data_IF_077007056035
#
_entry.id   IF_077007056035
#
_cell.length_a   1.000
_cell.length_b   1.000
_cell.length_c   1.000
_cell.angle_alpha   90.00
_cell.angle_beta   90.00
_cell.angle_gamma   90.00
#
_symmetry.space_group_name_H-M   'P 1'
#
loop_
_entity.id
_entity.type
_entity.pdbx_description
1 polymer ?
#
# COMPACT_ATOMS: atom_id res chain seq x y z
N UNK A 1 -7.17 36.30 29.19
CA UNK A 1 -6.66 36.04 27.86
C UNK A 1 -5.89 34.66 27.67
N UNK A 2 -6.69 33.54 27.38
CA UNK A 2 -5.99 32.31 27.12
C UNK A 2 -4.85 32.40 25.94
N UNK A 3 -4.08 32.10 26.08
CA UNK A 3 -2.71 31.65 25.34
C UNK A 3 -3.09 30.86 24.68
N UNK A 4 -3.15 31.29 23.19
CA UNK A 4 -3.26 30.39 21.86
C UNK A 4 -2.23 29.25 22.11
N UNK A 5 -2.63 27.79 22.50
CA UNK A 5 -2.37 26.76 21.97
C UNK A 5 -1.77 26.23 20.60
N UNK A 6 -1.05 26.80 20.27
CA UNK A 6 -0.45 26.41 18.29
C UNK A 6 0.52 25.07 18.58
N UNK A 7 0.37 24.48 17.72
CA UNK A 7 1.21 23.08 17.50
C UNK A 7 2.38 23.87 16.59
N UNK A 8 3.55 23.59 17.21
CA UNK A 8 5.02 23.76 16.26
C UNK A 8 5.04 22.99 14.88
N UNK A 9 5.85 23.20 13.95
CA UNK A 9 6.61 22.44 13.51
C UNK A 9 7.27 21.39 13.66
N UNK A 10 7.83 21.50 15.15
CA UNK A 10 8.23 19.99 15.56
C UNK A 10 7.13 19.26 16.01
N UNK A 11 6.32 19.45 17.08
CA UNK A 11 5.74 18.76 16.95
C UNK A 11 5.15 18.34 16.00
N UNK A 12 4.86 18.69 14.90
CA UNK A 12 4.02 17.94 13.07
C UNK A 12 5.70 16.78 13.10
N UNK A 13 6.56 17.23 13.12
CA UNK A 13 7.68 16.17 12.92
C UNK A 13 7.88 15.19 13.92
N UNK A 14 7.50 15.45 14.90
CA UNK A 14 7.40 14.16 16.60
C UNK A 14 6.49 13.56 15.52
N UNK A 15 5.21 14.10 15.14
CA UNK A 15 4.04 12.63 14.91
C UNK A 15 4.22 12.22 13.34
N UNK A 16 4.86 12.97 12.91
CA UNK A 16 5.51 12.09 11.16
C UNK A 16 6.33 11.09 11.83
N UNK A 17 7.24 11.13 12.68
CA UNK A 17 8.31 10.47 13.09
C UNK A 17 7.84 9.25 13.48
N UNK A 18 7.10 9.32 14.60
CA UNK A 18 6.33 7.98 15.08
C UNK A 18 5.03 7.41 14.71
N UNK A 19 4.55 8.44 13.66
CA UNK A 19 3.72 7.66 12.79
C UNK A 19 4.36 6.48 11.38
N UNK A 20 5.72 6.78 11.60
CA UNK A 20 6.41 5.20 10.66
C UNK A 20 6.12 4.08 11.61
N UNK A 21 5.76 4.01 12.84
CA UNK A 21 6.35 2.82 13.89
C UNK A 21 4.11 2.59 13.99
N UNK A 22 3.25 2.52 13.25
CA UNK A 22 2.03 2.65 13.52
C UNK A 22 2.00 1.43 13.27
N UNK A 23 1.82 0.58 12.46
CA UNK A 23 2.06 -0.63 12.67
C UNK A 23 2.55 -1.63 13.59
N UNK A 24 3.01 -1.17 14.26
CA UNK A 24 4.28 -1.95 15.60
C UNK A 24 3.19 -2.27 16.61
N UNK A 25 1.99 -2.04 16.74
CA UNK A 25 1.27 -2.71 17.38
C UNK A 25 -0.19 -3.19 17.04
N UNK A 26 0.13 -3.47 15.66
CA UNK A 26 -1.30 -4.22 15.59
C UNK A 26 -2.24 -5.40 16.10
N UNK A 27 -3.35 -5.42 15.98
CA UNK A 27 -4.08 -6.08 16.84
C UNK A 27 -5.34 -6.86 16.48
N UNK A 28 -6.22 -7.41 16.00
CA UNK A 28 -7.51 -8.12 16.27
C UNK A 28 -8.48 -7.26 16.62
N UNK A 29 -8.42 -6.83 17.91
CA UNK A 29 -9.35 -5.77 18.34
C UNK A 29 -9.90 -4.59 17.84
N UNK A 30 -8.24 -3.98 17.74
CA UNK A 30 -8.46 -2.80 17.62
C UNK A 30 -7.41 -2.17 16.48
N UNK A 31 -7.20 -2.53 15.14
CA UNK A 31 -6.31 -2.63 14.46
C UNK A 31 -5.12 -1.97 14.85
N UNK A 32 -4.68 -0.74 14.02
CA UNK A 32 -4.00 0.42 14.54
C UNK A 32 -4.01 1.34 15.36
N UNK A 33 -5.05 1.04 16.41
CA UNK A 33 -5.44 2.08 17.07
C UNK A 33 -4.38 2.57 18.52
N UNK A 34 -3.61 1.38 18.71
CA UNK A 34 -2.62 2.19 19.71
C UNK A 34 -1.21 2.67 19.17
N UNK A 35 -0.85 2.48 17.74
CA UNK A 35 0.30 3.16 16.82
C UNK A 35 -0.65 4.60 16.40
N UNK A 36 -1.92 5.08 16.41
CA UNK A 36 -2.40 6.07 15.53
C UNK A 36 -2.48 7.04 17.27
N UNK A 37 -2.24 6.08 18.42
CA UNK A 37 -2.89 7.16 19.62
C UNK A 37 -1.34 8.01 19.94
N UNK A 38 0.01 6.40 19.96
CA UNK A 38 1.00 6.57 20.48
C UNK A 38 1.51 7.47 18.65
N UNK A 39 1.18 8.04 17.89
CA UNK A 39 1.40 9.22 16.86
C UNK A 39 1.08 10.56 17.71
N UNK A 40 -0.19 10.47 18.08
CA UNK A 40 -0.49 12.28 18.66
C UNK A 40 0.13 11.83 20.39
N UNK A 41 0.41 11.07 21.02
CA UNK A 41 0.96 11.51 22.43
C UNK A 41 1.64 12.88 22.29
N UNK A 42 2.77 13.07 21.93
CA UNK A 42 3.59 14.23 21.98
C UNK A 42 2.86 15.97 21.89
N UNK A 43 1.73 15.47 20.94
CA UNK A 43 0.51 16.82 20.56
C UNK A 43 -0.34 16.74 21.99
N UNK A 44 -1.16 15.56 22.46
CA UNK A 44 -2.04 15.35 23.11
C UNK A 44 -1.29 16.26 24.60
N UNK A 45 -0.22 15.69 24.67
CA UNK A 45 0.77 16.13 25.92
C UNK A 45 1.20 17.84 26.00
N UNK A 46 1.27 18.07 25.10
CA UNK A 46 1.62 19.68 24.43
C UNK A 46 0.05 20.51 24.99
N UNK A 47 -1.05 19.94 24.00
CA UNK A 47 -2.47 20.40 24.35
C UNK A 47 -2.61 20.94 25.49
N UNK A 48 -2.70 19.47 26.40
CA UNK A 48 -3.79 19.45 27.64
C UNK A 48 -2.40 19.43 28.60
N UNK A 49 -2.67 20.26 29.55
CA UNK A 49 -1.99 20.16 30.52
C UNK A 49 -2.38 19.23 32.22
N UNK A 50 -3.90 19.16 31.99
CA UNK A 50 -4.24 18.27 33.54
C UNK A 50 -4.22 17.00 32.80
N UNK A 51 -4.16 16.26 33.93
CA UNK A 51 -3.94 14.81 33.61
C UNK A 51 -5.31 13.86 33.15
N UNK A 52 -6.52 14.74 33.82
CA UNK A 52 -7.93 13.69 33.19
C UNK A 52 -7.91 14.03 32.02
N UNK A 53 -7.52 15.34 31.16
CA UNK A 53 -7.90 15.99 29.98
C UNK A 53 -7.38 15.15 28.75
N UNK A 54 -6.02 14.71 29.51
CA UNK A 54 -5.02 13.79 28.82
C UNK A 54 -5.69 12.42 28.73
N UNK A 55 -5.94 11.85 29.93
CA UNK A 55 -6.08 10.78 29.50
C UNK A 55 -7.54 10.41 28.31
N UNK A 56 -8.76 11.36 28.76
CA UNK A 56 -9.95 11.66 27.96
C UNK A 56 -9.61 11.84 26.69
N UNK A 57 -8.54 12.20 25.99
CA UNK A 57 -7.73 12.43 25.11
C UNK A 57 -7.00 11.28 24.09
N UNK A 58 -6.24 10.56 25.32
CA UNK A 58 -5.90 9.22 24.78
C UNK A 58 -6.89 8.57 24.43
N UNK A 59 -7.82 8.44 25.48
CA UNK A 59 -9.13 7.36 25.20
C UNK A 59 -9.91 7.53 23.95
N UNK A 60 -10.33 8.64 23.33
CA UNK A 60 -11.18 8.69 22.14
C UNK A 60 -10.05 8.49 20.96
N UNK A 61 -8.86 8.67 21.25
CA UNK A 61 -7.87 7.86 19.72
C UNK A 61 -7.34 6.53 20.36
N UNK A 62 -7.82 5.67 20.97
CA UNK A 62 -7.84 4.35 21.18
C UNK A 62 -8.72 3.33 20.71
N UNK A 63 -10.21 4.09 19.89
CA UNK A 63 -11.08 3.27 19.49
C UNK A 63 -10.26 2.52 18.13
N UNK A 64 -11.32 1.75 17.75
CA UNK A 64 -10.60 1.14 16.54
C UNK A 64 -10.59 2.27 15.16
N UNK A 65 -9.52 1.42 14.25
CA UNK A 65 -8.32 2.32 13.62
C UNK A 65 -8.10 1.33 12.55
N UNK A 66 -8.84 1.34 10.94
CA UNK A 66 -8.06 0.64 10.89
C UNK A 66 -8.01 1.42 8.84
N UNK A 67 -6.66 2.18 8.46
CA UNK A 67 -6.45 2.23 6.64
C UNK A 67 -5.06 1.64 6.49
N UNK A 68 -4.30 2.79 5.20
CA UNK A 68 -3.66 1.89 4.98
C UNK A 68 -2.46 2.82 5.56
N UNK A 69 -1.46 2.70 5.87
CA UNK A 69 -0.45 3.37 6.34
C UNK A 69 0.09 4.35 6.12
N UNK A 70 0.84 4.40 4.81
CA UNK A 70 1.24 5.71 4.35
C UNK A 70 0.17 6.78 3.97
N UNK A 71 -1.30 6.71 3.94
CA UNK A 71 -2.15 7.37 3.69
C UNK A 71 -2.70 8.22 4.67
N UNK A 72 -2.39 7.68 6.09
CA UNK A 72 -2.79 8.05 7.51
C UNK A 72 -2.51 9.29 7.56
N UNK A 73 -1.70 9.82 7.05
CA UNK A 73 -1.04 11.34 7.41
C UNK A 73 -2.18 12.13 7.12
N UNK A 74 -3.06 12.27 6.25
CA UNK A 74 -4.20 13.14 6.00
C UNK A 74 -5.17 13.20 7.15
N UNK A 75 -5.19 11.65 7.94
CA UNK A 75 -6.01 11.77 8.70
C UNK A 75 -5.52 12.28 10.00
N UNK A 76 -4.27 12.06 10.37
CA UNK A 76 -3.85 12.91 11.25
C UNK A 76 -3.85 13.80 11.54
N UNK A 77 -3.56 14.52 10.24
CA UNK A 77 -3.49 16.55 10.25
C UNK A 77 -4.55 16.93 10.45
N UNK A 78 -5.66 16.27 9.99
CA UNK A 78 -6.81 16.70 10.36
C UNK A 78 -7.18 16.68 11.78
N UNK A 79 -7.06 15.17 12.72
CA UNK A 79 -7.25 15.44 13.65
C UNK A 79 -6.28 16.11 14.93
N UNK A 80 -5.09 16.81 14.26
CA UNK A 80 -4.44 17.34 14.96
C UNK A 80 -5.22 18.72 14.89
N UNK A 81 -5.57 19.27 13.89
CA UNK A 81 -6.00 20.60 13.86
C UNK A 81 -7.15 20.69 15.03
N UNK A 82 -8.38 19.73 14.78
CA UNK A 82 -9.35 20.04 15.83
C UNK A 82 -9.02 19.58 17.02
N UNK A 83 -8.00 18.66 17.20
CA UNK A 83 -7.51 18.86 18.83
C UNK A 83 -6.94 20.13 18.76
N UNK A 84 -6.25 21.02 18.31
CA UNK A 84 -6.30 22.62 18.44
C UNK A 84 -7.03 23.10 18.66
N UNK A 85 -8.37 23.42 18.24
CA UNK A 85 -9.06 24.06 18.01
C UNK A 85 -10.46 23.42 19.25
N UNK A 86 -10.27 22.47 19.64
CA UNK A 86 -10.76 22.20 20.98
C UNK A 86 -10.08 22.39 22.30
N UNK A 87 -8.61 22.39 22.51
CA UNK A 87 -7.60 23.09 23.33
C UNK A 87 -7.73 24.09 23.66
N UNK A 88 -8.11 24.94 22.33
CA UNK A 88 -8.52 26.84 22.38
C UNK A 88 -9.80 27.20 22.83
N UNK A 89 -10.76 25.51 23.05
CA UNK A 89 -11.99 26.07 23.35
C UNK A 89 -13.04 26.28 22.16
N UNK A 90 -12.57 25.86 21.17
CA UNK A 90 -13.99 25.38 20.21
C UNK A 90 -14.76 24.21 20.61
N UNK A 91 -15.89 24.27 20.97
CA UNK A 91 -17.35 23.42 21.63
C UNK A 91 -17.03 22.50 20.51
N UNK A 92 -15.55 21.40 20.26
CA UNK A 92 -15.83 19.85 19.48
C UNK A 92 -16.28 19.25 20.08
N UNK A 93 -17.31 18.43 19.87
CA UNK A 93 -17.48 17.13 20.61
C UNK A 93 -16.61 15.47 20.26
N UNK A 94 -15.93 14.80 21.44
CA UNK A 94 -15.26 13.94 21.02
C UNK A 94 -15.84 13.12 19.64
N UNK A 95 -17.16 13.09 19.92
CA UNK A 95 -18.04 11.92 19.16
C UNK A 95 -17.80 12.76 17.73
N UNK A 96 -17.47 14.39 17.38
CA UNK A 96 -17.17 14.93 16.14
C UNK A 96 -15.65 14.30 15.59
N UNK A 97 -14.75 14.81 16.50
CA UNK A 97 -13.72 13.88 16.19
C UNK A 97 -12.98 12.20 15.78
N UNK A 98 -14.27 11.55 16.18
CA UNK A 98 -14.19 9.89 15.61
C UNK A 98 -14.86 9.98 14.89
N UNK A 99 -15.84 10.91 14.18
CA UNK A 99 -16.68 10.82 13.01
C UNK A 99 -15.96 10.91 11.75
N UNK A 100 -15.19 12.01 12.24
CA UNK A 100 -13.99 12.53 10.96
C UNK A 100 -13.13 11.58 10.80
N UNK A 101 -12.42 11.06 11.66
CA UNK A 101 -11.64 9.57 11.62
C UNK A 101 -11.97 8.73 11.11
N UNK A 102 -13.28 8.31 11.14
CA UNK A 102 -14.23 7.17 10.51
C UNK A 102 -14.49 7.34 9.02
N UNK A 103 -14.97 8.44 8.79
CA UNK A 103 -15.28 8.60 7.67
C UNK A 103 -14.24 8.63 6.87
N UNK A 104 -13.08 9.33 7.16
CA UNK A 104 -11.58 9.01 6.08
C UNK A 104 -11.13 7.63 6.30
N UNK A 105 -11.66 7.05 6.96
CA UNK A 105 -10.76 5.32 6.70
C UNK A 105 -10.94 4.82 5.75
N UNK A 106 -12.33 4.87 4.96
CA UNK A 106 -12.78 3.94 4.01
C UNK A 106 -12.20 4.38 2.68
N UNK A 107 -11.92 5.74 2.42
CA UNK A 107 -11.68 6.29 1.16
C UNK A 107 -10.53 6.02 1.14
N UNK A 108 -9.46 6.22 2.07
CA UNK A 108 -8.30 6.21 1.86
C UNK A 108 -7.51 5.46 2.01
N UNK A 109 -8.18 4.10 2.80
CA UNK A 109 -7.85 2.70 2.62
C UNK A 109 -8.14 2.13 1.09
N UNK A 110 -9.19 2.64 0.41
CA UNK A 110 -9.46 2.49 -0.96
C UNK A 110 -8.53 2.51 -1.83
N UNK A 111 -8.28 3.96 -1.69
CA UNK A 111 -7.07 4.58 -2.16
C UNK A 111 -5.34 4.10 -2.20
N UNK A 112 -4.96 3.90 -0.94
CA UNK A 112 -3.79 3.54 -0.06
C UNK A 112 -3.70 2.55 -1.13
N UNK A 113 -4.51 0.99 -0.76
CA UNK A 113 -4.39 -0.28 -1.10
C UNK A 113 -3.73 -0.88 -2.44
N UNK A 114 -4.64 0.29 -3.62
CA UNK A 114 -4.60 0.05 -4.98
C UNK A 114 -2.71 0.59 -5.58
N UNK A 115 -2.90 2.48 -4.79
CA UNK A 115 -2.01 2.57 -5.07
C UNK A 115 -0.24 2.52 -4.81
N UNK A 116 -0.20 1.94 -3.49
CA UNK A 116 0.68 1.50 -2.81
C UNK A 116 1.39 -0.31 -2.59
N UNK A 117 0.28 -0.72 -2.45
CA UNK A 117 0.61 -2.84 -2.58
C UNK A 117 -0.19 -2.79 -4.12
N UNK A 118 -0.99 -2.75 -4.87
CA UNK A 118 -1.44 -2.51 -5.83
C UNK A 118 -0.14 -2.23 -6.95
N UNK A 119 0.05 -1.32 -7.17
CA UNK A 119 1.13 -0.33 -7.97
C UNK A 119 2.70 -0.03 -7.57
N UNK A 120 2.46 0.91 -7.03
CA UNK A 120 4.00 1.04 -6.37
C UNK A 120 5.03 0.14 -6.29
N UNK A 121 4.49 -0.29 -4.36
CA UNK A 121 5.99 -1.86 -4.52
C UNK A 121 5.71 -2.58 -5.40
N UNK A 122 5.15 -3.23 -6.48
CA UNK A 122 5.09 -4.30 -7.45
C UNK A 122 6.18 -3.80 -8.01
N UNK A 123 5.62 -2.54 -8.86
CA UNK A 123 6.58 -1.90 -9.49
C UNK A 123 8.14 -1.59 -9.56
N UNK A 124 7.88 -0.80 -8.53
CA UNK A 124 9.87 -0.98 -7.83
C UNK A 124 10.47 -1.94 -7.44
N UNK A 125 9.87 -3.01 -7.04
CA UNK A 125 10.18 -4.39 -6.28
C UNK A 125 10.70 -4.91 -7.87
N UNK A 126 10.00 -4.63 -9.06
CA UNK A 126 10.47 -5.15 -10.18
C UNK A 126 11.49 -4.71 -11.23
N UNK A 127 11.25 -3.35 -11.10
CA UNK A 127 12.82 -2.75 -11.61
C UNK A 127 13.65 -3.02 -10.69
N UNK A 128 13.57 -2.93 -9.17
CA UNK A 128 15.27 -3.26 -8.38
C UNK A 128 15.52 -4.68 -8.61
N UNK A 129 14.51 -6.21 -8.73
CA UNK A 129 14.80 -7.45 -8.70
C UNK A 129 15.19 -7.31 -10.40
N UNK A 130 14.75 -6.75 -11.04
CA UNK A 130 15.37 -6.53 -12.52
C UNK A 130 16.77 -6.76 -12.68
N UNK A 131 17.25 -5.42 -12.38
CA UNK A 131 18.83 -4.99 -12.03
C UNK A 131 19.61 -6.10 -10.63
N UNK A 132 19.17 -6.80 -9.71
CA UNK A 132 19.38 -7.82 -9.31
C UNK A 132 19.74 -8.53 -9.48
N UNK A 133 19.08 -9.55 -10.56
CA UNK A 133 19.29 -10.51 -11.28
C UNK A 133 20.52 -10.23 -12.63
N UNK A 134 20.79 -9.15 -12.53
CA UNK A 134 22.16 -8.98 -13.49
C UNK A 134 23.51 -8.99 -12.33
N UNK A 135 23.47 -9.35 -11.07
CA UNK A 135 24.56 -9.12 -10.18
C UNK A 135 24.76 -7.60 -9.23
N UNK A 136 23.49 -6.36 -10.10
CA UNK A 136 23.89 -5.28 -9.95
C UNK A 136 23.39 -4.56 -8.02
N UNK A 137 24.51 -4.08 -7.53
CA UNK A 137 24.01 -3.50 -5.94
C UNK A 137 22.58 -2.43 -5.83
N UNK A 138 22.68 -2.02 -7.19
CA UNK A 138 21.68 -1.17 -7.47
C UNK A 138 20.07 -1.01 -7.36
N UNK A 139 20.46 -2.57 -8.01
CA UNK A 139 18.51 -2.99 -7.87
C UNK A 139 17.88 -2.84 -6.36
N UNK A 140 18.74 -3.70 -5.27
CA UNK A 140 18.24 -3.24 -4.28
C UNK A 140 17.62 -2.10 -3.42
N UNK A 141 19.11 -1.23 -3.50
CA UNK A 141 19.02 0.00 -3.45
C UNK A 141 18.03 1.21 -4.35
N UNK A 142 17.95 0.77 -5.58
CA UNK A 142 16.87 1.34 -5.94
C UNK A 142 15.71 1.62 -5.87
N UNK A 143 15.22 0.16 -5.43
CA UNK A 143 13.93 -0.32 -4.77
C UNK A 143 13.99 0.38 -3.38
N UNK A 144 14.74 0.06 -2.44
CA UNK A 144 14.88 0.66 -1.00
C UNK A 144 14.65 2.25 -1.26
N UNK A 145 15.47 3.09 -2.02
CA UNK A 145 15.23 4.71 -2.05
C UNK A 145 13.88 4.95 -2.83
N UNK A 146 13.94 4.54 -3.91
CA UNK A 146 12.53 4.78 -4.22
C UNK A 146 11.59 4.62 -3.70
N UNK A 147 11.34 3.52 -3.09
CA UNK A 147 9.98 2.84 -2.37
C UNK A 147 9.95 4.08 -0.89
N UNK A 148 11.00 4.46 -0.41
CA UNK A 148 10.52 5.12 1.01
C UNK A 148 10.58 6.77 0.54
N UNK A 149 11.50 6.78 -0.49
CA UNK A 149 11.33 8.34 -0.50
C UNK A 149 9.90 8.59 -1.01
N UNK A 150 9.30 7.79 -1.89
CA UNK A 150 7.53 8.55 -2.08
C UNK A 150 6.76 8.45 -1.15
N UNK A 151 6.74 6.87 -0.29
CA UNK A 151 6.11 7.05 1.09
C UNK A 151 6.34 7.86 2.27
N UNK A 152 7.44 8.55 2.29
CA UNK A 152 7.83 9.28 3.09
C UNK A 152 7.75 11.04 2.64
N UNK A 153 7.44 11.32 1.18
CA UNK A 153 7.40 12.48 1.05
C UNK A 153 5.55 12.86 0.80
N UNK A 154 4.39 11.36 0.55
CA UNK A 154 3.30 11.06 0.56
C UNK A 154 3.17 11.40 2.23
N UNK A 155 3.59 10.85 3.29
CA UNK A 155 3.25 11.12 4.52
C UNK A 155 3.71 12.76 5.03
N UNK A 156 4.42 12.91 4.67
CA UNK A 156 4.69 14.56 5.61
C UNK A 156 3.99 15.46 4.89
N UNK A 157 3.96 15.79 3.49
CA UNK A 157 3.23 16.14 3.07
C UNK A 157 1.64 16.33 3.00
N UNK A 158 1.32 14.98 3.18
CA UNK A 158 -0.23 14.72 3.75
C UNK A 158 -0.27 15.01 5.43
N UNK A 159 0.47 14.77 5.91
CA UNK A 159 0.44 15.26 7.27
C UNK A 159 0.11 16.95 7.71
N UNK A 160 1.10 17.51 6.67
CA UNK A 160 1.50 19.40 6.80
C UNK A 160 -0.07 19.71 6.15
N UNK A 161 -0.47 19.33 4.79
CA UNK A 161 -1.62 19.83 4.16
C UNK A 161 -2.87 19.55 4.81
N UNK A 162 -3.24 18.31 5.18
CA UNK A 162 -4.16 18.12 6.18
C UNK A 162 -4.19 19.22 7.39
N UNK A 163 -3.18 19.27 8.18
CA UNK A 163 -3.33 19.95 9.21
C UNK A 163 -3.69 21.80 8.58
N UNK A 164 -2.92 21.89 7.95
CA UNK A 164 -3.16 23.12 7.12
C UNK A 164 -4.99 23.53 6.80
N UNK A 165 -5.25 22.63 6.00
CA UNK A 165 -6.89 22.41 5.63
C UNK A 165 -8.05 22.02 6.40
N UNK A 166 -7.58 21.70 7.68
CA UNK A 166 -8.66 21.09 8.89
C UNK A 166 -9.56 20.37 8.34
N UNK A 167 -10.82 20.68 8.65
CA UNK A 167 -11.85 20.15 7.81
C UNK A 167 -12.65 20.16 6.32
N UNK A 168 -11.68 21.24 6.01
CA UNK A 168 -11.59 21.92 4.62
C UNK A 168 -11.32 20.28 3.39
N UNK A 169 -10.45 19.27 3.86
CA UNK A 169 -10.01 18.47 3.48
C UNK A 169 -10.62 17.33 3.22
N UNK A 170 -11.75 17.28 3.64
CA UNK A 170 -13.16 16.44 3.28
C UNK A 170 -13.39 16.34 2.22
N UNK A 171 -13.55 18.37 1.51
CA UNK A 171 -14.10 17.93 0.64
C UNK A 171 -13.91 17.77 -0.89
N UNK A 172 -11.72 17.87 -0.59
CA UNK A 172 -11.08 17.16 -1.44
C UNK A 172 -10.89 16.07 -1.66
N UNK A 173 -11.05 15.36 -0.63
CA UNK A 173 -11.31 14.45 -0.75
C UNK A 173 -13.03 13.32 -1.05
N UNK A 174 -13.94 13.95 -1.22
CA UNK A 174 -15.03 13.77 -1.93
C UNK A 174 -14.90 14.22 -3.01
N UNK A 175 -13.89 14.67 -3.72
CA UNK A 175 -13.69 15.11 -4.50
C UNK A 175 -13.22 14.42 -6.33
N UNK A 176 -12.87 14.65 -7.20
CA UNK A 176 -12.87 13.70 -8.17
C UNK A 176 -11.42 13.44 -8.51
N UNK A 177 -10.73 14.73 -7.73
CA UNK A 177 -9.00 14.12 -7.66
C UNK A 177 -8.57 13.47 -7.14
N UNK A 178 -8.54 12.64 -6.72
CA UNK A 178 -8.36 11.62 -5.92
C UNK A 178 -9.31 10.06 -6.62
N UNK A 179 -10.53 10.15 -6.84
CA UNK A 179 -10.44 9.15 -7.81
C UNK A 179 -10.09 9.18 -9.20
N UNK A 180 -9.45 10.39 -9.54
CA UNK A 180 -8.74 10.41 -10.99
C UNK A 180 -7.35 9.21 -11.02
N UNK A 181 -6.58 9.99 -9.82
CA UNK A 181 -5.23 9.84 -9.66
C UNK A 181 -5.62 8.05 -9.11
N UNK A 182 -6.24 8.22 -8.23
CA UNK A 182 -6.58 6.30 -8.42
C UNK A 182 -6.64 5.09 -9.43
N UNK A 183 -7.75 5.82 -9.83
CA UNK A 183 -7.90 5.50 -11.42
C UNK A 183 -6.62 5.20 -12.65
N UNK A 184 -5.97 6.32 -12.52
CA UNK A 184 -4.65 6.54 -12.97
C UNK A 184 -3.61 5.76 -12.88
N UNK A 185 -3.64 5.66 -11.29
CA UNK A 185 -2.79 4.47 -11.03
C UNK A 185 -3.01 3.14 -11.10
N UNK A 186 -4.24 3.07 -11.15
CA UNK A 186 -4.79 1.67 -10.89
C UNK A 186 -4.38 0.97 -12.67
N UNK A 187 -4.83 2.18 -13.56
CA UNK A 187 -4.10 1.88 -14.86
C UNK A 187 -2.93 1.50 -14.83
N UNK A 188 -1.81 2.04 -14.73
CA UNK A 188 -0.42 2.07 -14.47
C UNK A 188 0.17 0.91 -13.84
N UNK A 189 -0.42 0.46 -12.58
CA UNK A 189 -0.16 -1.19 -12.11
C UNK A 189 -0.92 -1.96 -12.64
N UNK A 190 -1.84 -1.79 -13.47
CA UNK A 190 -2.60 -2.83 -14.67
C UNK A 190 -1.51 -3.46 -15.63
N UNK A 191 -0.97 -2.34 -16.12
CA UNK A 191 -0.14 -2.21 -17.11
C UNK A 191 1.40 -2.58 -17.13
N UNK A 192 1.58 -2.26 -15.62
CA UNK A 192 3.34 -2.38 -15.17
C UNK A 192 3.06 -4.15 -14.99
N UNK A 193 2.16 -4.70 -14.64
CA UNK A 193 1.79 -6.12 -14.07
C UNK A 193 1.81 -6.77 -15.24
N UNK A 194 0.63 -6.50 -16.63
CA UNK A 194 0.59 -7.33 -17.62
C UNK A 194 2.11 -7.29 -18.35
N UNK A 195 2.88 -6.47 -18.68
CA UNK A 195 4.39 -6.25 -18.43
C UNK A 195 5.33 -7.10 -17.75
N UNK A 196 5.39 -7.33 -16.50
CA UNK A 196 6.07 -8.34 -15.83
C UNK A 196 5.53 -10.06 -15.71
N UNK A 197 3.97 -9.92 -16.27
CA UNK A 197 3.75 -11.40 -16.31
C UNK A 197 4.59 -11.80 -17.98
N UNK A 198 4.25 -10.92 -18.77
CA UNK A 198 4.92 -11.20 -20.54
C UNK A 198 6.50 -11.38 -20.28
N UNK A 199 6.91 -10.66 -19.44
CA UNK A 199 8.56 -10.62 -19.51
C UNK A 199 9.58 -11.93 -18.66
N UNK A 200 8.78 -11.63 -17.28
CA UNK A 200 9.51 -12.71 -16.64
C UNK A 200 8.93 -14.14 -15.80
N UNK A 201 7.88 -14.71 -16.27
CA UNK A 201 7.38 -15.64 -16.69
C UNK A 201 8.04 -16.63 -17.82
N UNK A 202 8.53 -17.05 -17.70
CA UNK A 202 9.36 -18.06 -18.69
C UNK A 202 8.24 -19.69 -18.46
N UNK A 203 7.54 -20.26 -19.39
CA UNK A 203 7.32 -21.26 -19.34
C UNK A 203 7.73 -21.72 -20.71
N UNK A 204 8.44 -23.11 -21.12
CA UNK A 204 9.01 -23.78 -21.69
C UNK A 204 8.48 -24.98 -22.00
N UNK A 205 7.76 -25.46 -23.61
CA UNK A 205 7.49 -26.60 -23.79
C UNK A 205 8.68 -27.21 -24.45
N UNK A 206 9.19 -28.28 -24.13
CA UNK A 206 10.18 -28.83 -24.77
C UNK A 206 9.64 -29.55 -26.17
N UNK A 207 8.10 -29.48 -26.37
CA UNK A 207 7.30 -31.32 -27.05
C UNK A 207 7.92 -30.95 -28.28
N UNK A 208 8.93 -31.59 -28.95
CA UNK A 208 9.46 -31.87 -30.11
C UNK A 208 7.63 -32.18 -31.09
N UNK A 209 7.41 -31.43 -32.09
CA UNK A 209 5.99 -31.37 -33.38
C UNK A 209 6.92 -32.50 -34.45
N UNK A 210 7.89 -31.84 -34.67
CA UNK A 210 8.56 -32.24 -36.21
C UNK A 210 9.84 -32.05 -35.77
N UNK A 211 11.14 -32.82 -36.35
CA UNK A 211 12.12 -33.29 -37.06
C UNK A 211 12.24 -33.17 -38.15
N UNK A 212 12.93 -32.10 -38.99
CA UNK A 212 13.14 -31.96 -40.27
C UNK A 212 15.30 -31.76 -40.55
N UNK A 213 15.81 -33.07 -40.39
CA UNK A 213 17.13 -32.69 -40.02
C UNK A 213 17.59 -31.92 -38.99
N UNK A 214 18.14 -31.15 -39.05
CA UNK A 214 19.06 -29.94 -37.84
C UNK A 214 17.77 -28.71 -36.94
N UNK A 215 16.87 -28.76 -38.03
CA UNK A 215 15.57 -27.88 -37.67
C UNK A 215 14.88 -28.49 -37.00
N UNK A 216 14.08 -28.57 -35.32
CA UNK A 216 13.69 -29.14 -34.60
C UNK A 216 12.67 -27.83 -34.18
N UNK A 217 11.06 -28.19 -34.55
CA UNK A 217 10.02 -27.32 -34.11
C UNK A 217 9.71 -27.88 -32.95
N UNK A 218 9.56 -27.11 -31.93
CA UNK A 218 8.74 -27.72 -30.69
C UNK A 218 7.06 -26.82 -30.82
N UNK A 219 6.70 -27.07 -30.04
CA UNK A 219 5.02 -26.59 -30.17
C UNK A 219 5.02 -25.25 -29.14
N UNK A 220 6.14 -24.64 -28.42
CA UNK A 220 6.60 -23.34 -28.41
C UNK A 220 6.53 -22.62 -29.00
N UNK A 221 7.50 -23.06 -30.44
CA UNK A 221 7.56 -22.17 -31.49
C UNK A 221 6.07 -21.94 -32.48
N UNK A 222 5.42 -22.88 -32.17
CA UNK A 222 4.14 -22.41 -32.90
C UNK A 222 3.93 -21.47 -32.26
N UNK A 223 3.23 -21.81 -30.93
CA UNK A 223 2.78 -20.68 -30.20
C UNK A 223 3.06 -19.45 -30.14
N UNK A 224 4.75 -19.20 -30.16
CA UNK A 224 5.32 -18.23 -29.68
C UNK A 224 5.27 -17.25 -31.06
N UNK A 225 4.70 -17.87 -32.87
CA UNK A 225 4.44 -17.42 -33.69
C UNK A 225 3.29 -16.45 -33.66
N UNK A 226 2.02 -17.11 -32.91
CA UNK A 226 0.87 -16.46 -32.83
C UNK A 226 1.27 -15.34 -31.46
N UNK A 227 1.65 -15.91 -30.54
CA UNK A 227 1.98 -14.41 -29.07
C UNK A 227 3.24 -14.99 -28.66
N UNK A 228 4.20 -14.72 -28.18
CA UNK A 228 5.12 -14.52 -27.60
C UNK A 228 4.27 -14.69 -26.13
N UNK A 229 4.74 -15.79 -25.32
CA UNK A 229 4.61 -15.84 -23.82
C UNK A 229 2.93 -16.07 -23.73
N UNK A 230 1.87 -16.58 -24.64
CA UNK A 230 0.65 -17.20 -24.28
C UNK A 230 0.15 -17.89 -23.33
N UNK A 231 1.03 -19.05 -22.89
CA UNK A 231 1.23 -20.11 -22.28
C UNK A 231 1.44 -19.47 -21.17
N UNK A 232 2.21 -18.61 -20.58
CA UNK A 232 1.88 -17.82 -19.30
C UNK A 232 1.08 -16.64 -18.77
N UNK A 233 0.42 -16.40 -20.04
CA UNK A 233 -1.00 -15.45 -19.55
C UNK A 233 -2.08 -16.47 -19.19
N UNK A 234 -1.65 -17.85 -19.90
CA UNK A 234 -2.78 -18.52 -19.59
C UNK A 234 -3.07 -19.14 -18.11
N UNK A 235 -1.66 -19.18 -17.95
CA UNK A 235 -1.71 -19.91 -16.24
C UNK A 235 -1.89 -18.60 -15.17
N UNK A 236 -1.40 -17.85 -15.97
CA UNK A 236 -1.96 -16.32 -15.00
C UNK A 236 -3.74 -15.81 -14.58
N UNK A 237 -3.89 -16.29 -16.28
CA UNK A 237 -5.69 -16.18 -15.78
C UNK A 237 -5.88 -17.41 -15.02
N UNK A 238 -5.58 -18.78 -14.71
CA UNK A 238 -6.02 -19.97 -14.18
C UNK A 238 -5.16 -19.41 -12.89
N UNK A 239 -4.49 -18.73 -12.49
CA UNK A 239 -4.29 -18.54 -11.03
C UNK A 239 -5.04 -17.44 -10.45
N UNK A 240 -5.87 -16.68 -11.01
CA UNK A 240 -6.43 -15.61 -10.54
C UNK A 240 -7.97 -16.11 -10.62
N UNK A 241 -8.36 -17.12 -11.31
CA UNK A 241 -9.52 -17.87 -11.29
C UNK A 241 -9.75 -19.08 -10.03
N UNK A 242 -8.49 -19.52 -9.86
CA UNK A 242 -8.32 -20.35 -8.73
C UNK A 242 -8.15 -19.27 -7.32
N UNK A 243 -7.78 -18.43 -7.13
CA UNK A 243 -8.22 -17.21 -6.37
C UNK A 243 -9.49 -16.47 -5.98
N UNK A 244 -9.92 -16.43 -6.95
CA UNK A 244 -11.20 -15.91 -7.01
C UNK A 244 -12.24 -16.86 -6.87
N UNK A 245 -12.06 -18.33 -6.34
CA UNK A 245 -12.66 -19.55 -6.17
C UNK A 245 -12.70 -19.68 -4.39
N UNK A 246 -11.41 -18.70 -3.75
CA UNK A 246 -11.36 -19.00 -2.64
C UNK A 246 -9.98 -20.11 -1.81
N UNK A 247 -9.36 -20.22 -3.31
CA UNK A 247 -8.23 -21.40 -2.94
C UNK A 247 -6.73 -20.63 -2.44
N UNK A 248 -6.45 -20.94 -1.69
CA UNK A 248 -5.17 -20.35 -0.96
C UNK A 248 -4.30 -20.32 -1.70
N UNK A 249 -3.70 -18.90 -1.68
CA UNK A 249 -2.07 -18.75 -2.55
C UNK A 249 -0.96 -19.85 -2.55
N UNK A 250 -0.79 -20.59 -1.22
CA UNK A 250 -0.25 -21.52 -0.81
C UNK A 250 -0.15 -22.99 -1.44
N UNK A 251 -1.46 -23.31 -1.82
CA UNK A 251 -2.16 -24.42 -2.55
C UNK A 251 -1.74 -24.41 -3.97
N UNK A 252 -2.13 -23.03 -4.21
CA UNK A 252 -1.73 -22.95 -6.18
C UNK A 252 -0.41 -22.88 -6.06
N UNK A 253 0.71 -22.68 -5.23
CA UNK A 253 2.11 -22.46 -5.86
C UNK A 253 2.51 -24.25 -5.36
N UNK A 254 2.22 -24.76 -4.61
CA UNK A 254 2.25 -26.31 -3.82
C UNK A 254 1.49 -27.06 -5.49
N UNK A 255 0.65 -26.25 -5.90
CA UNK A 255 0.18 -27.54 -7.36
C UNK A 255 1.06 -27.05 -8.37
N UNK A 256 1.65 -25.56 -8.56
CA UNK A 256 2.73 -25.39 -9.67
C UNK A 256 4.56 -25.86 -9.48
N UNK A 257 4.47 -25.99 -8.41
CA UNK A 257 5.52 -27.09 -8.41
C UNK A 257 5.69 -28.73 -8.18
N UNK A 258 4.09 -29.17 -8.06
CA UNK A 258 4.17 -30.71 -8.54
C UNK A 258 4.15 -30.83 -10.16
N UNK A 259 3.19 -29.99 -11.05
CA UNK A 259 3.11 -30.13 -12.39
C UNK A 259 4.25 -29.41 -12.90
N UNK A 260 5.16 -28.06 -12.24
CA UNK A 260 6.77 -28.27 -12.51
C UNK A 260 7.40 -29.96 -12.48
N UNK A 261 8.12 -30.59 -11.57
CA UNK A 261 8.60 -31.78 -11.10
C UNK A 261 7.70 -32.46 -12.21
N UNK A 262 6.41 -32.80 -11.92
CA UNK A 262 5.87 -34.11 -13.10
C UNK A 262 6.33 -33.40 -14.96
N UNK A 263 6.19 -32.54 -15.31
CA UNK A 263 6.17 -31.87 -16.46
C UNK A 263 7.33 -32.20 -16.51
N UNK A 264 8.49 -32.15 -16.12
CA UNK A 264 9.98 -32.10 -16.10
C UNK A 264 9.95 -33.75 -16.36
N UNK A 265 9.46 -34.45 -15.39
CA UNK A 265 9.91 -35.92 -15.90
C UNK A 265 9.45 -36.05 -17.05
N UNK A 266 8.43 -36.00 -16.88
CA UNK A 266 7.50 -36.38 -18.56
C UNK A 266 8.21 -35.38 -20.03
N UNK A 267 9.37 -34.85 -19.81
CA UNK A 267 9.91 -34.00 -20.93
C UNK A 267 8.96 -33.60 -20.98
N UNK A 268 7.36 -32.68 -20.84
CA UNK A 268 6.70 -31.87 -21.43
C UNK A 268 6.84 -29.82 -21.12
N UNK A 269 7.79 -29.73 -19.82
CA UNK A 269 8.30 -28.75 -19.31
C UNK A 269 10.17 -28.72 -19.69
N UNK A 270 10.65 -27.62 -19.22
CA UNK A 270 12.00 -27.50 -19.06
C UNK A 270 12.25 -26.15 -18.05
#
# INVERSE_FOLDING_TARGET
MVSDKKLTKGDLFWVFLRSNLIQGSWNYERMQALGYCFSLVPVINRLYEKKEDRISALKRHLEFFNTHPFVISPILGVNLALEEEKANGAEIEDSTIHAVKVGLMGPLAGIGDPIFWGTLRPVTAALGAGLAMQGNVLGPLLFFLLFNTVRLLIRWYGLLYAYRAGLGIMQDIAGDKLRKLTEGASILGLFVMGALVAKWTSINVSLVVAKSGEMITTVQDILNQLMPNMLSLGLTFLCIYLLRKGVSPLTIIAGLFFIGIAGYWAGILS
#
